data_IF_638968943512
#
_entry.id   IF_638968943512
#
_cell.length_a   1.000
_cell.length_b   1.000
_cell.length_c   1.000
_cell.angle_alpha   90.00
_cell.angle_beta   90.00
_cell.angle_gamma   90.00
#
_symmetry.space_group_name_H-M   'P 1'
#
loop_
_entity.id
_entity.type
_entity.pdbx_description
1 polymer ?
#
# COMPACT_ATOMS: atom_id res chain seq x y z
N UNK A 1 23.25 -25.57 -13.78
CA UNK A 1 23.16 -25.09 -12.78
C UNK A 1 23.67 -23.41 -13.34
N UNK A 2 23.71 -23.16 -14.36
CA UNK A 2 24.00 -22.11 -14.63
C UNK A 2 23.01 -20.65 -14.85
N UNK A 3 21.49 -21.32 -14.66
CA UNK A 3 20.86 -19.83 -14.24
C UNK A 3 20.32 -19.54 -13.32
N UNK A 4 20.52 -19.95 -11.70
CA UNK A 4 20.11 -19.43 -10.55
C UNK A 4 20.77 -18.33 -10.36
N UNK A 5 19.69 -17.21 -10.18
CA UNK A 5 20.52 -15.97 -9.66
C UNK A 5 21.16 -15.66 -8.59
N UNK A 6 22.15 -14.80 -8.49
CA UNK A 6 22.77 -14.39 -7.65
C UNK A 6 22.31 -14.41 -6.23
N UNK A 7 21.38 -13.76 -5.96
CA UNK A 7 20.22 -13.53 -4.65
C UNK A 7 19.76 -15.02 -4.01
N UNK A 8 19.85 -15.98 -4.93
CA UNK A 8 19.33 -17.28 -4.43
C UNK A 8 20.65 -18.19 -4.44
N UNK A 9 21.90 -17.90 -4.88
CA UNK A 9 22.93 -18.48 -4.73
C UNK A 9 23.57 -18.18 -3.56
N UNK A 10 23.30 -17.14 -3.35
CA UNK A 10 24.03 -16.32 -1.83
C UNK A 10 22.95 -16.25 -0.88
N UNK A 11 21.56 -17.28 -0.51
CA UNK A 11 21.11 -17.28 0.45
C UNK A 11 21.45 -17.57 1.77
N UNK A 12 22.05 -17.26 3.04
CA UNK A 12 22.32 -17.89 4.05
C UNK A 12 21.47 -19.15 4.45
N UNK A 13 22.95 -20.18 4.94
CA UNK A 13 22.24 -21.59 5.20
C UNK A 13 21.66 -21.42 6.81
N UNK A 14 22.72 -20.71 7.78
CA UNK A 14 22.68 -20.80 9.36
C UNK A 14 22.65 -19.09 9.53
N UNK A 15 22.22 -19.04 10.76
CA UNK A 15 22.04 -17.90 11.66
C UNK A 15 23.96 -17.20 11.54
N UNK A 16 24.94 -17.85 11.54
CA UNK A 16 26.24 -17.23 11.71
C UNK A 16 26.67 -16.76 10.41
N UNK A 17 25.70 -17.04 9.16
CA UNK A 17 26.52 -16.29 7.63
C UNK A 17 24.73 -15.79 7.29
N UNK A 18 24.07 -15.06 7.76
CA UNK A 18 22.91 -14.54 8.03
C UNK A 18 23.69 -12.68 8.15
N UNK A 19 23.33 -12.20 7.64
CA UNK A 19 23.81 -10.39 7.56
C UNK A 19 22.31 -9.47 8.05
N UNK A 20 22.89 -8.81 8.99
CA UNK A 20 21.51 -7.86 9.68
C UNK A 20 20.81 -8.59 10.87
N UNK A 21 20.18 -7.69 11.25
CA UNK A 21 18.96 -8.05 12.25
C UNK A 21 19.42 -8.42 13.57
N UNK A 22 20.66 -7.73 13.63
CA UNK A 22 21.35 -8.22 15.16
C UNK A 22 20.28 -8.43 16.45
N UNK A 23 19.27 -7.28 16.19
CA UNK A 23 18.45 -6.97 17.09
C UNK A 23 17.51 -8.17 17.50
N UNK A 24 17.13 -9.00 16.25
CA UNK A 24 16.56 -10.44 16.51
C UNK A 24 17.00 -11.58 16.95
N UNK A 25 18.40 -11.32 15.78
CA UNK A 25 19.30 -12.65 15.64
C UNK A 25 20.49 -12.66 16.30
N UNK A 26 21.43 -11.55 16.73
CA UNK A 26 22.55 -11.21 17.40
C UNK A 26 22.76 -12.17 18.54
N UNK A 27 23.95 -12.10 20.04
CA UNK A 27 23.86 -12.57 20.91
C UNK A 27 22.66 -12.51 21.87
N UNK A 28 22.69 -11.35 21.95
CA UNK A 28 21.38 -10.70 22.87
C UNK A 28 19.97 -10.97 22.27
N UNK A 29 19.80 -11.28 20.62
CA UNK A 29 18.35 -10.63 19.80
C UNK A 29 17.20 -11.57 20.41
N UNK A 30 16.16 -11.26 20.78
CA UNK A 30 14.70 -12.09 21.03
C UNK A 30 14.37 -13.18 20.76
N UNK A 31 15.06 -13.08 19.36
CA UNK A 31 14.25 -14.28 18.10
C UNK A 31 15.47 -15.57 18.71
N UNK A 32 17.09 -15.30 19.09
CA UNK A 32 17.94 -15.95 19.50
C UNK A 32 18.00 -17.15 19.96
N UNK A 33 17.59 -17.15 21.23
CA UNK A 33 17.08 -18.01 22.21
C UNK A 33 15.94 -19.10 21.76
N UNK A 34 15.08 -19.04 21.09
CA UNK A 34 14.20 -19.02 20.74
C UNK A 34 14.47 -20.32 19.84
N UNK A 35 15.13 -19.93 18.88
CA UNK A 35 16.04 -20.51 18.09
C UNK A 35 16.74 -21.49 18.24
N UNK A 36 17.75 -21.40 19.34
CA UNK A 36 18.95 -22.10 19.88
C UNK A 36 17.76 -23.30 20.77
N UNK A 37 17.11 -23.15 21.05
CA UNK A 37 16.39 -24.15 21.96
C UNK A 37 15.24 -24.81 21.41
N UNK A 38 15.26 -24.47 19.86
CA UNK A 38 13.90 -25.21 19.34
C UNK A 38 12.46 -25.25 19.53
N UNK A 39 12.09 -24.10 20.74
CA UNK A 39 10.71 -23.71 21.54
C UNK A 39 10.51 -22.28 20.81
N UNK A 40 10.02 -22.71 19.34
CA UNK A 40 9.25 -21.61 18.52
C UNK A 40 7.81 -21.55 18.56
N UNK A 41 7.02 -20.31 19.35
CA UNK A 41 5.78 -20.00 18.95
C UNK A 41 5.21 -19.69 17.71
N UNK A 42 4.44 -19.76 17.10
CA UNK A 42 4.12 -19.23 15.84
C UNK A 42 4.28 -17.58 15.70
N UNK A 43 5.01 -16.74 14.22
CA UNK A 43 5.72 -16.09 14.03
C UNK A 43 5.00 -15.38 13.11
N UNK A 44 4.90 -13.93 13.31
CA UNK A 44 5.01 -12.82 11.74
C UNK A 44 6.20 -12.11 12.03
N UNK A 45 6.52 -12.27 10.65
CA UNK A 45 8.34 -11.75 10.14
C UNK A 45 7.14 -10.09 9.14
N UNK A 46 7.36 -8.95 10.13
CA UNK A 46 6.93 -7.70 9.35
C UNK A 46 8.60 -6.90 8.68
N UNK A 47 8.21 -6.53 7.85
CA UNK A 47 9.50 -5.58 7.20
C UNK A 47 9.36 -5.16 5.68
N UNK A 48 10.36 -4.50 5.26
CA UNK A 48 10.50 -4.17 4.08
C UNK A 48 11.01 -5.32 2.74
N UNK A 49 10.71 -5.03 1.21
CA UNK A 49 10.67 -6.81 0.61
C UNK A 49 12.62 -6.49 0.87
N UNK A 50 12.79 -7.87 0.77
CA UNK A 50 14.53 -8.25 0.34
C UNK A 50 15.17 -8.28 2.07
N UNK A 51 14.64 -7.85 2.63
CA UNK A 51 15.15 -7.77 4.38
C UNK A 51 15.93 -9.59 5.15
N UNK A 52 15.47 -10.34 4.40
CA UNK A 52 15.76 -11.81 4.48
C UNK A 52 14.91 -12.30 5.32
N UNK A 53 13.41 -12.05 5.28
CA UNK A 53 12.02 -12.77 5.87
C UNK A 53 12.16 -14.36 5.39
N UNK A 54 11.83 -14.72 4.48
CA UNK A 54 11.94 -16.20 3.50
C UNK A 54 13.31 -16.75 4.16
N UNK A 55 14.45 -16.20 4.44
CA UNK A 55 15.06 -16.87 4.61
C UNK A 55 15.88 -17.11 5.64
N UNK A 56 15.22 -16.49 6.85
CA UNK A 56 14.66 -16.52 8.62
C UNK A 56 14.57 -17.65 8.46
N UNK A 57 12.88 -17.83 8.32
CA UNK A 57 12.20 -18.90 8.39
C UNK A 57 12.59 -19.91 7.70
N UNK A 58 13.38 -20.05 6.67
CA UNK A 58 14.41 -21.26 6.35
C UNK A 58 15.16 -21.66 7.00
N UNK A 59 16.14 -20.95 7.85
CA UNK A 59 17.26 -21.33 8.89
C UNK A 59 16.86 -21.83 9.83
N UNK A 60 15.23 -20.78 10.48
CA UNK A 60 14.53 -21.37 11.73
C UNK A 60 14.38 -23.33 11.84
N UNK A 61 13.81 -23.41 10.36
CA UNK A 61 13.10 -24.83 9.98
C UNK A 61 14.36 -25.75 10.21
N UNK A 62 15.35 -25.75 9.12
CA UNK A 62 16.89 -26.70 9.27
C UNK A 62 17.27 -26.32 10.46
N UNK A 63 17.98 -25.57 11.32
CA UNK A 63 18.14 -25.53 12.96
C UNK A 63 17.23 -26.59 13.61
N UNK A 64 15.79 -26.13 13.60
CA UNK A 64 14.96 -26.46 14.46
C UNK A 64 14.69 -27.91 13.96
N UNK A 65 15.29 -28.60 12.94
CA UNK A 65 15.08 -30.24 12.20
C UNK A 65 13.80 -30.33 12.04
N UNK A 66 12.56 -29.37 11.39
CA UNK A 66 10.97 -29.24 11.87
C UNK A 66 11.12 -29.72 9.82
N UNK A 67 10.11 -30.49 9.68
CA UNK A 67 9.50 -30.05 8.13
C UNK A 67 9.13 -28.81 7.85
N UNK A 68 9.34 -28.51 6.64
CA UNK A 68 9.29 -27.12 6.09
C UNK A 68 8.36 -26.90 4.98
N UNK A 69 7.00 -26.29 5.15
CA UNK A 69 5.84 -26.60 4.07
C UNK A 69 5.91 -25.25 3.38
N UNK A 70 6.05 -24.55 2.40
CA UNK A 70 5.80 -23.08 1.77
C UNK A 70 4.68 -23.08 1.04
N UNK A 71 3.64 -21.67 1.50
CA UNK A 71 2.81 -21.59 1.05
C UNK A 71 2.84 -19.96 0.43
N UNK A 72 2.72 -19.49 -0.80
CA UNK A 72 2.60 -18.07 -1.15
C UNK A 72 1.35 -17.67 -1.17
N UNK A 73 0.77 -16.17 -1.03
CA UNK A 73 -0.14 -16.19 -0.44
C UNK A 73 -1.35 -15.54 -1.54
N UNK A 74 -0.29 -15.56 -2.91
CA UNK A 74 -0.69 -14.87 -4.78
C UNK A 74 -1.26 -15.98 -4.77
N UNK A 75 -0.75 -17.34 -4.96
CA UNK A 75 -0.72 -18.44 -5.42
C UNK A 75 -1.77 -19.48 -4.94
N UNK A 76 -1.43 -19.60 -3.65
CA UNK A 76 -2.36 -20.70 -2.92
C UNK A 76 -4.23 -20.20 -2.55
N UNK A 77 -5.07 -21.40 -3.23
CA UNK A 77 -6.40 -20.84 -2.62
C UNK A 77 -6.36 -21.66 -0.83
N UNK A 78 -7.81 -21.59 -0.81
CA UNK A 78 -7.57 -22.32 0.36
C UNK A 78 -7.81 -23.44 0.86
N UNK A 79 -7.99 -24.07 -1.05
CA UNK A 79 -8.10 -25.84 -0.70
C UNK A 79 -6.34 -26.32 -0.69
N UNK A 80 -4.89 -25.61 -0.88
CA UNK A 80 -3.73 -25.81 -0.45
C UNK A 80 -3.61 -25.81 1.01
N UNK A 81 -3.89 -24.67 1.86
CA UNK A 81 -4.10 -24.11 3.15
C UNK A 81 -4.56 -25.70 3.84
N UNK A 82 -5.61 -26.12 3.27
CA UNK A 82 -5.93 -27.33 4.21
C UNK A 82 -5.24 -28.66 3.96
N UNK A 83 -4.87 -28.35 2.83
CA UNK A 83 -4.33 -29.87 2.63
C UNK A 83 -2.70 -29.56 3.24
N UNK A 84 -2.07 -29.11 3.29
CA UNK A 84 -0.45 -28.81 3.99
C UNK A 84 -0.97 -29.05 5.49
N UNK A 85 -2.13 -28.03 6.29
CA UNK A 85 -2.84 -28.49 7.40
C UNK A 85 -2.73 -30.06 7.56
N UNK A 86 -4.09 -30.85 7.06
CA UNK A 86 -3.99 -32.27 6.93
C UNK A 86 -2.41 -32.87 6.27
N UNK A 87 -1.57 -32.38 6.06
CA UNK A 87 -0.35 -33.22 5.89
C UNK A 87 0.37 -33.18 7.02
N UNK A 88 0.22 -31.87 7.50
CA UNK A 88 0.75 -31.65 8.94
C UNK A 88 0.55 -31.93 10.02
N UNK A 89 -1.07 -33.25 9.75
CA UNK A 89 -1.50 -34.04 10.92
C UNK A 89 -1.28 -35.19 11.14
N UNK A 90 -0.94 -35.84 10.12
CA UNK A 90 -0.47 -36.94 9.73
C UNK A 90 1.11 -36.81 10.01
N UNK A 91 1.79 -36.21 9.66
CA UNK A 91 3.46 -35.66 9.93
C UNK A 91 3.71 -35.94 11.80
N UNK A 92 2.78 -36.02 12.72
CA UNK A 92 3.37 -36.45 14.01
C UNK A 92 2.97 -37.97 14.13
N UNK A 93 3.69 -38.84 13.77
CA UNK A 93 4.03 -39.97 14.37
C UNK A 93 4.71 -40.36 15.20
N UNK A 94 4.39 -41.44 15.89
CA UNK A 94 5.15 -41.82 17.24
C UNK A 94 6.93 -41.47 17.62
N UNK A 95 7.33 -41.18 16.57
CA UNK A 95 8.48 -40.95 17.08
C UNK A 95 9.21 -39.55 16.07
N UNK A 96 8.23 -38.45 15.83
CA UNK A 96 8.32 -37.13 15.40
C UNK A 96 7.73 -35.83 16.21
N UNK A 97 9.04 -35.51 17.15
CA UNK A 97 8.57 -34.69 18.41
C UNK A 97 8.12 -33.40 17.91
N UNK A 98 8.46 -32.75 17.10
CA UNK A 98 8.56 -31.68 16.68
C UNK A 98 7.19 -30.85 15.29
N UNK A 99 6.27 -30.37 15.46
CA UNK A 99 5.24 -29.82 14.90
C UNK A 99 5.85 -29.17 13.51
N UNK A 100 5.38 -29.10 12.73
CA UNK A 100 5.99 -28.72 11.03
C UNK A 100 5.74 -27.68 10.92
N UNK A 101 6.84 -26.61 10.25
CA UNK A 101 6.81 -25.23 9.99
C UNK A 101 6.04 -25.27 8.56
N UNK A 102 4.70 -24.55 9.00
CA UNK A 102 4.04 -24.04 7.58
C UNK A 102 4.67 -22.17 7.22
N UNK A 103 5.66 -22.26 6.30
CA UNK A 103 5.97 -20.21 6.15
C UNK A 103 4.52 -20.01 4.94
N UNK A 104 4.63 -18.86 5.14
CA UNK A 104 3.29 -18.07 4.00
C UNK A 104 3.70 -16.77 4.17
N UNK A 105 4.50 -16.96 2.72
CA UNK A 105 4.83 -15.87 2.16
C UNK A 105 4.04 -14.61 1.51
N UNK A 106 3.48 -13.32 2.10
CA UNK A 106 2.81 -12.08 1.66
C UNK A 106 1.39 -12.63 2.20
N UNK A 107 1.42 -12.57 3.39
CA UNK A 107 -0.08 -13.30 4.49
C UNK A 107 -0.80 -12.26 4.15
N UNK A 108 -0.29 -10.86 4.00
CA UNK A 108 -1.83 -9.97 4.33
C UNK A 108 -2.64 -10.16 2.80
N UNK A 109 -2.08 -10.99 1.89
CA UNK A 109 -2.80 -10.90 0.82
C UNK A 109 -4.19 -12.40 0.80
N UNK A 110 -4.08 -13.43 1.97
CA UNK A 110 -4.76 -13.85 2.05
C UNK A 110 -6.29 -13.21 2.94
N UNK A 111 -7.51 -13.33 2.68
CA UNK A 111 -8.55 -12.80 2.37
C UNK A 111 -9.32 -14.02 3.79
N UNK A 112 -10.24 -13.19 4.96
CA UNK A 112 -10.05 -13.07 6.08
C UNK A 112 -10.41 -14.58 6.21
N UNK A 113 -11.31 -15.38 5.29
CA UNK A 113 -11.65 -16.96 4.97
C UNK A 113 -10.40 -17.86 5.01
N UNK A 114 -9.58 -17.21 4.44
CA UNK A 114 -7.98 -18.06 4.36
C UNK A 114 -7.49 -18.29 5.55
N UNK A 115 -7.46 -17.00 6.25
CA UNK A 115 -6.46 -17.02 7.65
C UNK A 115 -7.34 -17.38 8.95
N UNK A 116 -8.63 -17.42 8.89
CA UNK A 116 -9.55 -18.01 9.84
C UNK A 116 -9.25 -19.93 9.58
N UNK A 117 -8.91 -20.16 8.32
CA UNK A 117 -8.87 -21.79 8.43
C UNK A 117 -7.22 -21.97 9.18
N UNK A 118 -6.34 -21.16 9.36
CA UNK A 118 -5.30 -21.46 9.64
C UNK A 118 -5.13 -21.48 11.47
N UNK A 119 -6.72 -20.58 12.19
CA UNK A 119 -6.38 -20.42 14.00
C UNK A 119 -6.41 -22.20 14.08
N UNK A 120 -7.38 -22.93 13.91
CA UNK A 120 -7.70 -24.52 14.62
C UNK A 120 -6.24 -24.88 14.83
N UNK A 121 -5.42 -24.86 13.23
CA UNK A 121 -3.88 -25.35 13.60
C UNK A 121 -3.18 -24.79 14.49
N UNK A 122 -2.76 -23.47 14.57
CA UNK A 122 -2.03 -23.16 15.65
C UNK A 122 -2.47 -22.97 16.74
N UNK A 123 -4.07 -23.08 17.30
CA UNK A 123 -4.22 -22.86 18.46
C UNK A 123 -4.05 -24.47 19.26
N UNK A 124 -4.06 -25.45 18.07
CA UNK A 124 -4.09 -27.00 18.46
C UNK A 124 -2.13 -27.67 18.23
N UNK A 125 -1.27 -26.71 18.16
CA UNK A 125 -0.41 -27.07 17.75
C UNK A 125 0.00 -27.70 16.82
N UNK A 126 -0.89 -27.85 16.03
CA UNK A 126 -0.75 -28.80 14.63
C UNK A 126 0.43 -28.08 13.85
N UNK A 127 0.70 -26.95 13.53
CA UNK A 127 1.52 -26.28 12.96
C UNK A 127 1.92 -25.12 13.76
N UNK A 128 3.50 -24.77 13.24
CA UNK A 128 4.14 -23.60 13.41
C UNK A 128 3.85 -22.72 12.67
N UNK A 129 3.32 -21.36 12.61
CA UNK A 129 3.28 -20.51 11.33
C UNK A 129 4.15 -19.60 11.52
N UNK A 130 5.07 -19.40 10.51
CA UNK A 130 5.66 -18.46 10.25
C UNK A 130 4.78 -17.86 8.98
N UNK A 131 4.13 -16.39 9.12
CA UNK A 131 3.94 -15.45 8.39
C UNK A 131 4.83 -14.19 7.93
N UNK A 132 5.25 -14.40 6.40
CA UNK A 132 5.88 -12.57 6.48
C UNK A 132 4.94 -11.62 5.40
N UNK A 133 5.32 -10.69 5.70
CA UNK A 133 4.23 -9.94 5.13
C UNK A 133 5.18 -8.35 4.89
N UNK A 134 5.08 -7.38 4.28
CA UNK A 134 5.97 -5.70 3.56
C UNK A 134 4.76 -5.09 4.78
N UNK A 135 3.27 -5.26 4.49
CA UNK A 135 2.46 -4.19 4.96
C UNK A 135 2.23 -4.75 6.66
N UNK A 136 1.97 -3.32 7.36
CA UNK A 136 1.45 -3.85 8.61
C UNK A 136 0.58 -4.83 8.89
N UNK A 137 0.71 -5.53 9.95
CA UNK A 137 0.39 -6.51 10.06
C UNK A 137 -0.79 -6.67 10.87
N UNK A 138 -0.89 -5.42 11.73
CA UNK A 138 -2.21 -4.85 12.94
C UNK A 138 -3.32 -4.58 11.36
N UNK A 139 -3.15 -4.14 10.69
CA UNK A 139 -4.54 -4.13 9.25
C UNK A 139 -4.95 -5.03 8.94
N UNK A 140 -3.92 -6.22 8.17
CA UNK A 140 -4.26 -6.76 6.99
C UNK A 140 -4.60 -8.34 7.91
N UNK A 141 -3.81 -8.76 8.76
CA UNK A 141 -3.92 -9.55 9.22
C UNK A 141 -4.47 -9.39 10.61
N UNK A 142 -6.27 -10.82 10.23
CA UNK A 142 -7.07 -10.89 11.48
C UNK A 142 -6.63 -11.40 12.92
N UNK A 143 -7.35 -9.91 13.56
CA UNK A 143 -6.85 -10.09 15.55
C UNK A 143 -6.72 -11.49 16.14
N UNK A 144 -7.42 -12.19 15.70
CA UNK A 144 -7.50 -13.70 16.43
C UNK A 144 -6.20 -14.80 15.66
N UNK A 145 -5.69 -14.18 14.62
CA UNK A 145 -4.52 -15.17 14.35
C UNK A 145 -3.10 -14.38 14.73
N UNK A 146 -3.11 -13.01 14.66
CA UNK A 146 -2.12 -12.12 15.47
C UNK A 146 -1.88 -12.55 16.66
N UNK A 147 -2.85 -12.63 17.71
CA UNK A 147 -3.55 -12.62 19.27
C UNK A 147 -2.74 -14.14 19.26
N UNK A 148 -2.41 -14.68 18.67
CA UNK A 148 -1.86 -16.48 18.58
C UNK A 148 -0.33 -16.63 18.16
N UNK A 149 0.26 -15.59 17.53
CA UNK A 149 1.40 -15.11 17.01
C UNK A 149 2.40 -14.54 17.64
N UNK A 150 3.70 -14.30 17.89
CA UNK A 150 4.63 -13.01 18.23
C UNK A 150 5.26 -12.13 16.90
N UNK A 151 4.99 -10.87 16.67
CA UNK A 151 5.38 -10.06 15.28
C UNK A 151 6.66 -9.67 16.00
N UNK A 152 7.44 -10.17 14.89
CA UNK A 152 8.62 -9.54 15.02
C UNK A 152 9.23 -8.75 13.70
N UNK A 153 9.96 -7.58 13.74
CA UNK A 153 10.54 -6.08 12.99
C UNK A 153 11.69 -6.79 12.32
N UNK A 154 11.56 -6.73 11.27
CA UNK A 154 12.81 -6.95 10.26
C UNK A 154 13.04 -5.42 9.63
N UNK A 155 14.17 -4.73 10.03
CA UNK A 155 14.66 -3.35 9.56
C UNK A 155 15.37 -3.41 8.39
N UNK A 156 14.67 -2.32 7.34
CA UNK A 156 15.58 -2.14 5.80
C UNK A 156 17.20 -2.83 6.65
N UNK A 157 18.22 -2.99 5.50
CA UNK A 157 19.50 -3.31 5.77
C UNK A 157 20.14 -1.66 5.90
N UNK A 158 21.44 -1.39 6.95
CA UNK A 158 21.80 -0.86 6.86
C UNK A 158 22.98 -0.20 5.69
N UNK A 159 24.06 0.69 5.55
CA UNK A 159 25.22 0.55 4.62
C UNK A 159 26.36 -0.52 4.95
N UNK A 160 26.11 -1.12 6.32
CA UNK A 160 27.31 -1.95 6.91
C UNK A 160 26.83 -3.04 6.55
N UNK A 161 25.78 -3.48 6.69
CA UNK A 161 25.21 -4.23 6.26
C UNK A 161 24.85 -5.23 4.53
N UNK A 162 24.81 -3.90 3.80
CA UNK A 162 25.02 -4.24 2.08
C UNK A 162 25.93 -4.45 1.61
N UNK A 163 27.19 -3.89 2.04
CA UNK A 163 28.83 -3.69 1.97
C UNK A 163 28.90 -5.11 2.01
N UNK A 164 28.59 -5.52 3.67
CA UNK A 164 29.07 -7.08 3.57
C UNK A 164 28.32 -8.21 2.78
N UNK A 165 27.01 -7.72 2.56
CA UNK A 165 26.42 -8.91 1.57
C UNK A 165 27.40 -8.69 0.27
N UNK A 166 27.57 -7.24 -0.18
CA UNK A 166 28.53 -7.41 -1.47
C UNK A 166 30.14 -8.10 -1.29
N UNK A 167 31.07 -8.13 -0.77
CA UNK A 167 32.14 -8.70 0.06
C UNK A 167 31.63 -10.00 -0.20
N UNK A 168 30.50 -10.61 0.71
CA UNK A 168 30.05 -12.43 0.96
C UNK A 168 29.81 -12.46 -0.79
N UNK A 169 29.34 -12.22 -1.35
CA UNK A 169 29.27 -12.31 -2.80
C UNK A 169 30.58 -12.60 -3.74
N UNK A 170 31.12 -11.76 -3.50
CA UNK A 170 32.63 -11.29 -4.38
C UNK A 170 33.24 -12.77 -3.73
N UNK A 171 33.39 -13.31 -2.05
CA UNK A 171 34.29 -13.81 -1.49
C UNK A 171 34.04 -15.49 -1.67
N UNK A 172 32.37 -15.56 -1.74
CA UNK A 172 31.85 -17.37 -1.60
C UNK A 172 31.07 -17.35 -2.55
N UNK A 173 30.76 -16.96 -3.31
CA UNK A 173 29.86 -16.99 -4.74
C UNK A 173 30.84 -17.76 -5.61
N UNK A 174 30.32 -19.10 -6.20
CA UNK A 174 30.83 -20.03 -6.49
C UNK A 174 31.57 -19.48 -7.89
N UNK A 175 30.50 -18.45 -8.99
CA UNK A 175 30.92 -18.00 -10.32
C UNK A 175 31.74 -16.52 -9.76
N UNK A 176 31.18 -15.72 -8.61
CA UNK A 176 32.02 -14.61 -8.50
C UNK A 176 33.48 -14.45 -8.27
N UNK A 177 33.59 -15.75 -6.99
CA UNK A 177 34.79 -15.90 -6.87
C UNK A 177 36.05 -16.32 -8.00
N UNK A 178 35.96 -16.39 -9.06
CA UNK A 178 36.82 -16.73 -9.83
C UNK A 178 36.86 -15.15 -11.57
N UNK A 179 36.29 -14.66 -10.97
CA UNK A 179 36.03 -13.42 -11.46
C UNK A 179 36.95 -12.28 -10.62
N UNK A 180 37.68 -11.52 -11.39
CA UNK A 180 38.47 -10.20 -10.53
C UNK A 180 37.44 -8.70 -10.78
N UNK A 181 36.80 -9.15 -9.47
CA UNK A 181 36.11 -8.05 -8.77
C UNK A 181 36.48 -6.44 -8.18
N UNK A 182 36.23 -5.41 -8.58
CA UNK A 182 37.04 -4.47 -7.43
C UNK A 182 36.22 -3.39 -7.39
N UNK A 183 35.55 -3.74 -5.91
CA UNK A 183 34.55 -2.54 -5.48
C UNK A 183 35.25 -0.96 -5.21
N UNK A 184 35.67 -0.36 -6.01
CA UNK A 184 36.35 1.05 -5.90
C UNK A 184 34.81 2.05 -5.19
N UNK A 185 33.75 1.95 -5.67
CA UNK A 185 32.82 2.89 -4.88
C UNK A 185 31.40 1.79 -4.87
N UNK A 186 30.75 2.29 -3.86
CA UNK A 186 29.48 1.01 -3.46
C UNK A 186 28.22 2.43 -3.29
N UNK A 187 28.55 3.43 -3.31
CA UNK A 187 27.28 4.85 -2.95
C UNK A 187 26.12 4.18 -3.82
N UNK A 188 26.43 4.33 -5.23
CA UNK A 188 25.12 3.90 -6.00
C UNK A 188 24.51 2.65 -5.77
N UNK A 189 25.37 1.38 -5.45
CA UNK A 189 24.50 0.40 -5.38
C UNK A 189 24.03 0.46 -4.09
N UNK A 190 24.55 0.80 -3.03
CA UNK A 190 23.79 0.91 -1.93
C UNK A 190 22.06 2.02 -1.81
N UNK A 191 22.26 2.63 -2.82
CA UNK A 191 21.21 3.90 -2.65
C UNK A 191 20.16 3.26 -4.07
N UNK A 192 20.57 2.84 -4.94
CA UNK A 192 19.77 1.93 -5.76
C UNK A 192 18.82 0.95 -4.91
N UNK A 193 19.46 0.26 -4.13
CA UNK A 193 19.27 -1.03 -3.23
C UNK A 193 18.27 -0.44 -2.19
N UNK A 194 17.81 0.36 -1.49
CA UNK A 194 17.20 1.02 -0.89
C UNK A 194 17.52 0.23 0.30
N UNK A 195 18.25 -0.69 0.62
CA UNK A 195 17.95 -0.96 2.04
C UNK A 195 17.31 -2.58 1.49
N UNK A 196 17.45 -2.94 0.58
CA UNK A 196 16.89 -4.52 -0.04
C UNK A 196 18.06 -5.15 -0.60
N UNK A 197 18.30 -6.38 0.66
CA UNK A 197 19.95 -7.07 0.02
C UNK A 197 19.43 -7.89 -1.77
N UNK A 198 17.87 -8.30 -1.83
CA UNK A 198 17.44 -8.79 -3.01
C UNK A 198 17.81 -8.59 -3.93
N UNK A 199 17.27 -6.73 -4.25
CA UNK A 199 17.76 -5.77 -5.12
C UNK A 199 19.13 -5.48 -5.04
N UNK A 200 19.90 -5.14 -4.11
CA UNK A 200 21.11 -5.31 -4.10
C UNK A 200 22.04 -6.01 -5.03
N UNK A 201 22.01 -7.36 -4.40
CA UNK A 201 22.48 -8.45 -5.58
C UNK A 201 22.07 -8.91 -6.65
N UNK A 202 20.64 -8.61 -7.00
CA UNK A 202 20.12 -8.45 -8.67
C UNK A 202 21.23 -7.40 -9.49
N UNK A 203 21.00 -6.31 -8.98
CA UNK A 203 22.05 -5.22 -9.71
C UNK A 203 23.15 -5.39 -9.77
N UNK A 204 23.71 -5.93 -8.65
CA UNK A 204 25.60 -6.84 -8.71
C UNK A 204 25.39 -7.29 -9.41
N UNK A 205 24.85 -8.50 -9.68
CA UNK A 205 24.67 -9.36 -11.31
C UNK A 205 24.70 -9.25 -11.95
N UNK A 206 23.74 -8.51 -12.32
CA UNK A 206 23.74 -7.32 -13.81
C UNK A 206 25.01 -6.52 -14.38
N UNK A 207 25.54 -5.76 -13.32
CA UNK A 207 26.47 -4.85 -13.55
C UNK A 207 27.79 -6.24 -13.98
N UNK A 208 27.56 -6.98 -13.33
CA UNK A 208 28.57 -7.80 -13.11
C UNK A 208 28.56 -8.57 -14.75
N UNK A 209 27.23 -9.52 -14.92
CA UNK A 209 27.25 -9.94 -16.26
C UNK A 209 27.06 -8.80 -17.79
N UNK A 210 27.52 -7.67 -17.63
CA UNK A 210 27.29 -6.68 -18.51
C UNK A 210 28.81 -6.32 -18.84
N UNK A 211 29.86 -6.88 -17.98
CA UNK A 211 31.24 -6.53 -18.21
C UNK A 211 31.61 -8.15 -18.79
N UNK A 212 33.07 -7.60 -19.80
CA UNK A 212 33.48 -8.82 -20.56
C UNK A 212 34.24 -9.32 -19.86
N UNK A 213 34.46 -10.70 -20.57
CA UNK A 213 34.99 -12.05 -19.46
C UNK A 213 36.61 -11.74 -19.12
N UNK A 214 37.40 -11.01 -19.46
CA UNK A 214 38.71 -10.87 -19.73
C UNK A 214 39.39 -9.39 -18.99
N UNK A 215 38.53 -8.68 -18.19
CA UNK A 215 38.89 -7.71 -17.85
C UNK A 215 38.71 -6.89 -16.23
N UNK A 216 39.61 -6.30 -15.58
CA UNK A 216 39.37 -6.03 -14.29
C UNK A 216 37.62 -5.52 -14.23
N UNK A 217 36.98 -6.23 -13.03
CA UNK A 217 35.32 -5.56 -13.20
C UNK A 217 35.41 -4.37 -11.63
N UNK A 218 36.05 -3.15 -12.53
CA UNK A 218 36.09 -2.43 -11.63
C UNK A 218 34.45 -1.78 -11.39
N UNK A 219 34.21 -1.33 -10.53
CA UNK A 219 32.73 -1.44 -10.09
C UNK A 219 32.69 0.20 -9.41
N UNK A 220 32.59 1.10 -9.92
CA UNK A 220 32.30 2.87 -9.65
C UNK A 220 30.68 2.85 -9.73
N UNK A 221 30.56 4.04 -9.36
CA UNK A 221 29.10 5.07 -8.85
C UNK A 221 28.84 5.29 -10.47
N UNK A 222 29.75 5.62 -11.47
CA UNK A 222 29.67 6.20 -12.89
C UNK A 222 29.01 5.13 -13.68
N UNK A 223 29.51 4.09 -13.07
CA UNK A 223 29.45 2.46 -13.91
C UNK A 223 27.73 1.78 -13.73
N UNK A 224 27.61 1.63 -12.01
CA UNK A 224 26.69 1.64 -11.63
C UNK A 224 25.24 2.43 -12.63
N UNK A 225 25.50 3.26 -12.75
CA UNK A 225 24.42 4.54 -13.25
C UNK A 225 24.18 4.02 -14.89
N UNK A 226 25.23 3.92 -15.60
CA UNK A 226 25.37 3.66 -17.13
C UNK A 226 24.44 2.69 -17.71
N UNK A 227 24.76 1.29 -16.92
CA UNK A 227 24.47 -0.11 -16.74
C UNK A 227 22.77 0.28 -16.34
N UNK A 228 22.73 0.30 -15.26
CA UNK A 228 20.99 0.93 -14.22
C UNK A 228 20.51 1.43 -15.43
N UNK A 229 20.32 3.05 -15.85
CA UNK A 229 19.92 3.45 -16.95
C UNK A 229 19.36 3.26 -17.64
N UNK A 230 20.70 2.46 -18.60
CA UNK A 230 20.35 1.35 -19.96
C UNK A 230 19.01 0.13 -19.79
N UNK A 231 19.16 -0.11 -18.23
CA UNK A 231 18.13 -1.10 -18.05
C UNK A 231 16.48 -0.89 -17.53
N UNK A 232 16.71 0.56 -16.58
CA UNK A 232 15.60 1.36 -15.94
C UNK A 232 14.57 2.20 -16.71
N UNK A 233 15.01 2.38 -18.11
CA UNK A 233 14.08 2.08 -19.45
C UNK A 233 13.13 1.16 -19.28
N UNK A 234 13.02 0.28 -18.99
CA UNK A 234 12.36 -1.01 -19.17
C UNK A 234 11.65 -1.19 -17.51
N UNK A 235 11.64 -1.14 -16.66
CA UNK A 235 10.82 -0.90 -14.97
C UNK A 235 11.39 -0.54 -13.88
N UNK A 236 10.57 -0.20 -13.06
CA UNK A 236 10.20 -0.35 -11.72
C UNK A 236 8.88 0.18 -11.07
N UNK A 237 7.51 -0.05 -10.73
CA UNK A 237 6.69 0.76 -10.27
C UNK A 237 6.18 0.04 -8.93
N UNK A 238 6.64 -0.53 -8.14
CA UNK A 238 6.18 -1.68 -6.87
C UNK A 238 7.14 -0.71 -5.32
N UNK A 239 7.59 0.37 -5.39
CA UNK A 239 8.44 1.01 -3.98
C UNK A 239 7.90 2.13 -2.94
N UNK A 240 8.14 1.50 -1.49
CA UNK A 240 7.51 2.47 -0.71
C UNK A 240 7.71 3.96 -1.16
N UNK A 241 9.12 4.29 -1.77
CA UNK A 241 8.88 5.82 -2.85
C UNK A 241 7.89 6.03 -3.46
N UNK A 242 7.41 5.30 -4.32
CA UNK A 242 6.16 5.44 -5.02
C UNK A 242 5.05 6.01 -4.49
N UNK A 243 4.29 5.34 -3.10
CA UNK A 243 3.52 6.04 -2.33
C UNK A 243 4.14 7.62 -1.89
N UNK A 244 5.50 7.86 -1.16
CA UNK A 244 5.71 8.92 -0.87
C UNK A 244 5.65 10.09 -2.07
N UNK A 245 6.05 9.84 -3.37
CA UNK A 245 6.38 10.70 -4.15
C UNK A 245 4.97 10.92 -4.87
N UNK A 246 3.78 10.04 -4.79
CA UNK A 246 2.47 10.42 -5.16
C UNK A 246 1.80 11.32 -3.95
N UNK A 247 2.05 11.04 -2.81
CA UNK A 247 2.01 11.78 -1.74
C UNK A 247 2.38 13.23 -1.76
N UNK A 248 3.60 13.27 -1.99
CA UNK A 248 4.12 14.76 -1.71
C UNK A 248 3.27 15.51 -3.11
N UNK A 249 3.05 14.91 -4.17
CA UNK A 249 2.59 15.96 -5.39
C UNK A 249 0.94 16.10 -4.74
N UNK A 250 0.20 15.51 -4.54
CA UNK A 250 -1.07 15.64 -3.99
C UNK A 250 -0.75 16.54 -2.73
N UNK A 251 -0.02 16.49 -1.77
CA UNK A 251 -0.20 17.46 -0.48
C UNK A 251 0.60 18.90 -1.52
N UNK A 252 1.48 18.59 -2.46
CA UNK A 252 1.89 20.20 -2.86
C UNK A 252 0.75 21.17 -3.87
N UNK A 253 0.02 19.95 -4.79
CA UNK A 253 -1.05 20.17 -4.77
C UNK A 253 -2.17 21.21 -4.35
N UNK A 254 -2.61 20.16 -2.76
CA UNK A 254 -3.25 20.74 -1.82
C UNK A 254 -2.86 21.72 -0.84
N UNK A 255 -1.65 22.03 -0.61
CA UNK A 255 -0.68 23.50 -0.27
C UNK A 255 -0.05 24.81 -1.44
N UNK A 256 -1.00 24.34 -2.28
CA UNK A 256 -1.21 24.80 -3.83
C UNK A 256 0.26 26.08 -3.84
N UNK A 257 0.99 24.89 -4.06
CA UNK A 257 2.37 24.81 -4.63
C UNK A 257 2.55 24.67 -6.12
N UNK A 258 2.29 25.15 -6.89
CA UNK A 258 2.71 24.21 -8.49
C UNK A 258 4.15 23.91 -8.39
N UNK A 259 5.01 24.47 -7.93
CA UNK A 259 6.41 24.11 -8.40
C UNK A 259 6.48 22.80 -7.51
N UNK A 260 6.52 22.56 -6.55
CA UNK A 260 6.26 21.35 -5.77
C UNK A 260 6.23 20.43 -6.23
N UNK A 261 4.02 20.39 -7.53
CA UNK A 261 3.49 19.78 -7.79
C UNK A 261 3.84 19.45 -9.44
N UNK A 262 4.63 20.51 -9.85
CA UNK A 262 5.21 19.97 -11.42
C UNK A 262 6.95 18.92 -11.00
N UNK A 263 7.02 19.24 -9.88
CA UNK A 263 8.74 18.82 -9.71
C UNK A 263 7.99 17.11 -9.42
N UNK A 264 7.30 16.55 -8.08
CA UNK A 264 7.30 15.79 -7.99
C UNK A 264 6.07 14.75 -9.26
N UNK A 265 5.19 15.56 -10.41
CA UNK A 265 4.89 14.94 -11.29
C UNK A 265 6.23 14.90 -12.21
N UNK A 266 7.25 15.35 -12.14
CA UNK A 266 8.32 15.07 -13.65
C UNK A 266 8.57 14.11 -12.76
N UNK A 267 8.99 13.54 -11.25
CA UNK A 267 9.48 12.07 -10.60
C UNK A 267 8.47 11.10 -10.57
N UNK A 268 7.51 11.03 -11.29
CA UNK A 268 6.47 10.15 -11.48
C UNK A 268 6.83 9.58 -12.49
N UNK A 269 6.69 10.48 -13.43
CA UNK A 269 6.88 10.74 -15.14
C UNK A 269 7.91 10.06 -15.70
N UNK A 270 9.28 10.42 -14.91
CA UNK A 270 10.90 9.54 -14.67
C UNK A 270 10.73 8.33 -13.90
N UNK A 271 9.96 8.36 -13.36
CA UNK A 271 9.74 6.92 -13.18
C UNK A 271 8.92 6.13 -13.68
N UNK A 272 8.29 6.19 -14.57
CA UNK A 272 7.73 5.36 -15.73
C UNK A 272 6.00 5.22 -15.06
N UNK A 273 5.61 5.93 -14.40
CA UNK A 273 4.20 5.83 -13.50
C UNK A 273 3.35 5.55 -14.58
N UNK A 274 1.95 5.26 -14.41
CA UNK A 274 0.79 5.33 -15.26
C UNK A 274 0.65 6.21 -15.34
N UNK A 275 0.03 7.09 -16.21
CA UNK A 275 -0.15 8.72 -17.10
C UNK A 275 -1.75 8.71 -16.36
N UNK A 276 -2.29 7.61 -16.82
CA UNK A 276 -3.88 7.60 -16.16
C UNK A 276 -3.78 7.48 -14.87
N UNK A 277 -2.64 6.71 -13.76
CA UNK A 277 -2.91 6.90 -12.52
C UNK A 277 -2.63 8.40 -11.97
N UNK A 278 -1.67 8.83 -12.42
CA UNK A 278 -1.54 10.50 -12.32
C UNK A 278 -3.08 10.97 -12.51
N UNK A 279 -3.41 10.87 -13.32
CA UNK A 279 -4.59 11.63 -13.75
C UNK A 279 -5.77 11.47 -12.95
N UNK A 280 -6.24 10.12 -12.44
CA UNK A 280 -7.19 10.11 -11.29
C UNK A 280 -7.03 10.38 -9.97
N UNK A 281 -5.74 10.56 -9.80
CA UNK A 281 -4.82 11.09 -8.02
C UNK A 281 -5.71 12.80 -8.43
N UNK A 282 -5.43 13.56 -9.46
CA UNK A 282 -5.73 14.51 -10.16
C UNK A 282 -7.46 15.16 -9.61
N UNK A 283 -7.78 14.26 -10.42
CA UNK A 283 -9.12 13.90 -10.48
C UNK A 283 -10.15 13.58 -9.19
N UNK A 284 -10.14 13.66 -8.18
CA UNK A 284 -10.15 13.09 -6.78
C UNK A 284 -9.70 13.77 -6.09
N UNK A 285 -8.62 15.04 -6.55
CA UNK A 285 -8.51 15.71 -5.90
C UNK A 285 -9.11 17.16 -5.72
N UNK A 286 -9.59 17.44 -6.84
CA UNK A 286 -10.53 18.29 -8.03
C UNK A 286 -11.70 18.32 -7.09
N UNK A 287 -12.35 17.10 -6.46
CA UNK A 287 -13.20 17.46 -5.72
C UNK A 287 -13.27 17.20 -4.20
N UNK A 288 -12.30 16.94 -3.47
CA UNK A 288 -11.73 16.38 -2.52
C UNK A 288 -11.59 18.18 -1.60
N UNK A 289 -10.11 18.50 -1.91
CA UNK A 289 -9.05 19.73 -1.65
C UNK A 289 -9.65 21.10 -2.59
N UNK A 290 -10.76 20.97 -3.64
CA UNK A 290 -11.18 21.89 -4.40
C UNK A 290 -13.10 22.30 -4.16
N UNK A 291 -13.27 21.10 -4.74
CA UNK A 291 -14.89 21.39 -4.31
C UNK A 291 -15.38 22.99 -5.33
N UNK A 292 -16.55 22.64 -4.24
CA UNK A 292 -17.03 24.26 -4.92
C UNK A 292 -16.72 25.25 -4.41
N UNK A 293 -15.19 25.46 -4.32
CA UNK A 293 -14.40 26.66 -4.44
C UNK A 293 -14.17 27.24 -5.87
N UNK A 294 -13.88 26.16 -6.54
CA UNK A 294 -13.49 26.23 -8.32
C UNK A 294 -14.36 24.90 -8.71
N UNK A 295 -15.53 24.51 -9.46
CA UNK A 295 -16.03 23.20 -10.05
C UNK A 295 -15.53 23.11 -11.24
N UNK A 296 -14.88 24.15 -11.95
CA UNK A 296 -14.00 24.25 -13.50
C UNK A 296 -12.86 23.31 -13.20
N UNK A 297 -12.40 23.15 -11.83
CA UNK A 297 -11.06 22.09 -11.47
C UNK A 297 -11.76 20.60 -11.75
N UNK A 298 -12.99 20.07 -11.55
CA UNK A 298 -13.19 18.57 -11.64
C UNK A 298 -12.96 18.37 -13.25
N UNK A 299 -14.04 19.68 -13.59
CA UNK A 299 -14.03 19.57 -15.26
C UNK A 299 -12.79 19.54 -16.25
N UNK A 300 -11.64 20.02 -15.59
CA UNK A 300 -10.41 19.68 -16.21
C UNK A 300 -9.79 19.10 -15.87
N UNK A 301 -9.77 18.28 -14.69
CA UNK A 301 -9.11 17.29 -14.29
C UNK A 301 -9.55 16.05 -15.30
N UNK A 302 -11.07 16.06 -15.39
CA UNK A 302 -11.64 14.77 -15.85
C UNK A 302 -11.30 14.51 -17.32
N UNK A 303 -11.50 15.80 -18.34
CA UNK A 303 -10.75 16.33 -19.42
C UNK A 303 -9.53 16.07 -19.52
N UNK A 304 -9.04 16.29 -18.53
CA UNK A 304 -7.19 15.56 -18.60
C UNK A 304 -6.86 14.26 -18.73
N UNK A 305 -7.81 13.75 -17.74
CA UNK A 305 -7.74 11.92 -17.48
C UNK A 305 -8.26 11.38 -19.27
N UNK A 306 -9.62 12.11 -19.62
CA UNK A 306 -9.75 11.55 -21.32
C UNK A 306 -8.52 11.64 -21.85
N UNK A 307 -7.98 13.15 -22.18
CA UNK A 307 -6.71 13.33 -23.07
C UNK A 307 -5.51 12.59 -22.87
N UNK A 308 -4.98 12.44 -21.32
CA UNK A 308 -3.81 11.53 -21.48
C UNK A 308 -3.94 10.37 -21.59
N UNK A 309 -5.65 8.99 -21.71
CA UNK A 309 -6.18 8.45 -21.87
C UNK A 309 -5.98 8.24 -23.45
N UNK A 310 -6.13 9.21 -24.30
CA UNK A 310 -5.95 9.39 -25.86
C UNK A 310 -4.35 9.19 -26.61
N UNK A 311 -4.07 10.29 -25.92
CA UNK A 311 -2.79 10.75 -26.08
C UNK A 311 -1.18 10.05 -26.00
N UNK A 312 -1.54 9.15 -24.86
CA UNK A 312 -0.19 8.49 -24.09
C UNK A 312 1.34 9.77 -23.94
N UNK A 313 2.62 8.33 -23.69
CA UNK A 313 4.06 9.35 -23.48
C UNK A 313 4.37 9.10 -24.48
N UNK A 314 5.27 10.83 -25.18
CA UNK A 314 5.41 11.55 -24.26
C UNK A 314 4.37 12.82 -24.08
N UNK A 315 3.63 12.88 -24.81
CA UNK A 315 2.89 14.10 -24.65
C UNK A 315 2.05 14.47 -23.80
N UNK A 316 1.33 13.37 -23.18
CA UNK A 316 0.35 13.40 -21.92
C UNK A 316 1.56 14.13 -20.71
N UNK A 317 2.67 14.05 -20.82
CA UNK A 317 3.11 14.98 -19.80
C UNK A 317 2.57 16.47 -19.99
N UNK A 318 3.06 16.57 -20.99
CA UNK A 318 2.11 18.68 -20.90
C UNK A 318 0.79 18.71 -20.26
N UNK A 319 0.13 17.74 -20.81
CA UNK A 319 -1.37 17.65 -20.17
C UNK A 319 -1.27 17.92 -18.98
N UNK A 320 -0.81 17.19 -18.02
CA UNK A 320 -0.71 16.76 -16.87
C UNK A 320 -0.13 17.71 -15.91
N UNK A 321 1.14 18.62 -16.55
CA UNK A 321 1.33 19.73 -15.96
C UNK A 321 0.30 20.56 -16.04
N UNK A 322 -0.31 20.96 -16.57
CA UNK A 322 -1.22 22.00 -17.03
C UNK A 322 -2.14 22.03 -15.92
N UNK A 323 -2.72 20.40 -15.93
CA UNK A 323 -3.93 20.15 -14.81
C UNK A 323 -2.91 20.40 -13.55
N UNK A 324 -1.83 20.10 -13.27
CA UNK A 324 -1.55 20.05 -11.98
C UNK A 324 -1.16 21.39 -11.23
N UNK A 325 -0.65 22.39 -12.80
CA UNK A 325 -0.21 23.41 -12.58
C UNK A 325 -1.54 24.59 -11.88
N UNK A 326 -2.70 24.27 -12.68
CA UNK A 326 -4.64 24.88 -12.69
C UNK A 326 -4.47 24.31 -10.88
N UNK A 327 -4.85 23.02 -10.39
CA UNK A 327 -5.18 22.78 -9.53
C UNK A 327 -4.35 23.21 -8.59
N UNK A 328 -3.17 23.34 -8.12
CA UNK A 328 -2.61 23.76 -7.01
C UNK A 328 -2.85 25.26 -7.36
N UNK A 329 -2.64 26.39 -8.30
CA UNK A 329 -3.11 27.55 -8.12
C UNK A 329 -4.61 28.04 -7.53
N UNK A 330 -5.42 26.39 -7.52
CA UNK A 330 -7.47 26.78 -7.26
C UNK A 330 -7.54 27.39 -6.28
N UNK A 331 -8.48 27.83 -5.65
CA UNK A 331 -8.80 28.34 -4.25
C UNK A 331 -8.96 26.97 -3.74
N UNK A 332 -8.84 26.86 -2.42
CA UNK A 332 -8.70 25.15 -2.01
C UNK A 332 -10.66 25.40 -0.78
N UNK A 333 -10.75 24.11 -1.13
CA UNK A 333 -12.31 23.96 0.43
C UNK A 333 -12.24 22.20 -0.11
N UNK A 334 -12.54 21.87 1.20
CA UNK A 334 -13.21 20.72 1.82
C UNK A 334 -14.46 20.32 2.22
N UNK A 335 -14.90 21.45 1.65
CA UNK A 335 -16.48 21.55 2.29
C UNK A 335 -17.49 20.26 1.91
N UNK A 336 -17.10 20.10 0.56
CA UNK A 336 -18.09 18.89 0.16
C UNK A 336 -17.89 17.78 0.59
N UNK A 337 -16.41 17.63 0.30
CA UNK A 337 -15.95 16.54 0.86
C UNK A 337 -16.30 15.93 2.62
N UNK A 338 -15.71 17.10 3.14
CA UNK A 338 -16.44 16.94 5.13
C UNK A 338 -17.88 16.81 5.23
N UNK A 339 -18.85 17.25 4.10
CA UNK A 339 -20.00 16.97 4.26
C UNK A 339 -20.57 15.47 3.91
N UNK A 340 -20.05 14.86 2.91
CA UNK A 340 -20.58 13.68 3.13
C UNK A 340 -19.58 12.47 4.02
N UNK A 341 -18.59 12.89 4.47
CA UNK A 341 -18.00 12.11 5.56
C UNK A 341 -18.61 12.03 6.88
N UNK A 342 -19.23 13.71 7.21
CA UNK A 342 -20.14 13.96 8.30
C UNK A 342 -21.39 13.25 8.63
N UNK A 343 -21.97 13.04 7.01
CA UNK A 343 -23.65 12.29 6.37
C UNK A 343 -23.26 11.14 6.85
N UNK A 344 -22.15 10.04 6.08
CA UNK A 344 -22.30 8.82 6.61
C UNK A 344 -21.68 8.54 7.66
N UNK A 345 -20.89 9.23 8.73
CA UNK A 345 -20.53 9.00 10.34
C UNK A 345 -21.84 9.21 10.68
N UNK A 346 -22.47 10.10 10.51
CA UNK A 346 -24.38 10.03 11.56
C UNK A 346 -25.22 8.98 11.29
N UNK A 347 -25.28 8.71 9.79
CA UNK A 347 -26.00 7.69 9.71
C UNK A 347 -25.55 5.94 10.33
N UNK A 348 -24.28 6.01 10.36
CA UNK A 348 -23.58 5.09 11.49
C UNK A 348 -23.89 5.16 12.73
N UNK A 349 -23.95 6.06 12.85
CA UNK A 349 -24.51 6.64 14.73
C UNK A 349 -26.19 6.12 14.89
N UNK A 350 -26.98 6.89 13.69
CA UNK A 350 -28.23 7.05 13.95
C UNK A 350 -29.01 5.44 13.65
N UNK A 351 -28.22 4.57 12.86
CA UNK A 351 -28.88 3.74 11.94
C UNK A 351 -30.01 4.01 10.91
N UNK A 352 -30.54 3.26 10.18
CA UNK A 352 -31.81 3.41 9.66
C UNK A 352 -32.87 4.40 9.88
N UNK A 353 -32.59 5.92 9.99
CA UNK A 353 -33.98 6.88 10.38
C UNK A 353 -34.54 6.80 8.92
N UNK A 354 -36.03 6.58 9.25
CA UNK A 354 -37.01 7.10 8.18
C UNK A 354 -37.24 7.91 7.45
N UNK A 355 -37.21 7.78 5.93
CA UNK A 355 -37.54 8.79 5.13
C UNK A 355 -39.34 9.50 5.52
N UNK A 356 -38.80 11.10 5.92
CA UNK A 356 -40.09 11.65 6.49
C UNK A 356 -41.57 11.26 4.89
N UNK A 357 -42.67 11.32 5.57
CA UNK A 357 -43.22 10.48 5.25
C UNK A 357 -43.71 11.67 3.38
N UNK A 358 -43.85 12.97 3.84
CA UNK A 358 -43.97 14.24 2.42
C UNK A 358 -43.01 13.65 1.58
N UNK A 359 -41.84 13.28 1.60
CA UNK A 359 -40.83 12.58 0.94
C UNK A 359 -40.54 11.43 0.49
N UNK A 360 -41.73 10.62 0.70
CA UNK A 360 -41.88 9.65 -0.07
C UNK A 360 -42.29 8.98 -1.04
N UNK A 361 -41.94 8.30 -2.22
CA UNK A 361 -43.05 8.00 -3.25
C UNK A 361 -43.88 7.42 -2.91
N UNK A 362 -45.19 7.59 -3.71
CA UNK A 362 -46.54 6.71 -3.51
C UNK A 362 -46.96 6.02 -4.81
N UNK A 363 -46.33 5.00 -5.10
CA UNK A 363 -46.89 4.70 -6.82
C UNK A 363 -48.12 3.66 -6.75
N UNK A 364 -48.31 2.95 -5.94
CA UNK A 364 -49.39 2.52 -5.65
C UNK A 364 -50.86 3.39 -5.12
N UNK A 365 -51.78 2.94 -4.87
CA UNK A 365 -53.41 3.06 -4.19
C UNK A 365 -53.09 3.37 -2.94
N UNK A 366 -52.51 2.12 -2.30
CA UNK A 366 -52.85 1.74 -0.93
C UNK A 366 -51.62 2.77 -0.49
N UNK A 367 -50.45 3.14 -1.06
CA UNK A 367 -49.49 4.04 -0.51
C UNK A 367 -50.22 5.46 -0.48
N UNK A 368 -51.12 5.84 -1.29
CA UNK A 368 -51.85 6.94 -1.61
C UNK A 368 -52.57 7.45 -0.63
N UNK A 369 -53.22 6.37 0.01
CA UNK A 369 -54.24 6.09 1.19
C UNK A 369 -53.16 6.09 2.38
N UNK A 370 -52.33 5.75 2.61
CA UNK A 370 -51.41 5.84 3.69
C UNK A 370 -50.70 7.23 3.84
N UNK A 371 -51.23 8.14 3.37
CA UNK A 371 -50.74 9.26 3.06
C UNK A 371 -49.15 9.69 2.82
N UNK A 372 -48.63 8.19 1.94
CA UNK A 372 -47.04 8.97 1.59
C UNK A 372 -46.97 9.93 0.05
N UNK A 373 -45.98 10.57 0.25
CA UNK A 373 -45.89 11.94 -0.84
C UNK A 373 -46.80 12.88 -0.13
N UNK A 374 -48.48 12.60 0.52
CA UNK A 374 -49.18 14.18 0.85
C UNK A 374 -48.17 15.26 1.47
N UNK A 375 -48.81 16.12 1.41
CA UNK A 375 -47.99 17.54 1.62
C UNK A 375 -46.93 17.89 1.16
N UNK A 376 -46.29 16.92 0.27
CA UNK A 376 -44.65 17.44 -0.55
C UNK A 376 -45.12 18.90 -1.01
N UNK A 377 -44.32 20.05 -0.86
CA UNK A 377 -44.11 21.18 -1.59
C UNK A 377 -43.16 21.02 -2.64
N UNK A 378 -43.73 21.19 -3.56
CA UNK A 378 -43.21 20.73 -4.56
C UNK A 378 -42.39 22.49 -5.10
N UNK A 379 -41.01 22.40 -5.51
CA UNK A 379 -40.55 23.74 -5.04
C UNK A 379 -40.75 24.89 -5.89
N UNK A 380 -40.75 24.04 -6.97
CA UNK A 380 -41.27 24.84 -8.53
C UNK A 380 -42.69 25.63 -8.27
N UNK A 381 -43.61 25.60 -7.83
CA UNK A 381 -44.73 25.94 -7.33
C UNK A 381 -45.04 27.30 -6.28
N UNK A 382 -43.66 27.37 -5.96
CA UNK A 382 -43.71 28.47 -4.97
C UNK A 382 -42.75 29.69 -5.46
N UNK A 383 -42.60 30.41 -5.07
CA UNK A 383 -41.80 32.16 -5.35
C UNK A 383 -40.87 31.81 -4.93
N UNK A 384 -39.72 31.68 -6.00
CA UNK A 384 -38.25 31.50 -6.54
C UNK A 384 -37.95 30.23 -6.12
N UNK A 385 -38.48 29.54 -6.53
CA UNK A 385 -38.70 27.84 -6.76
C UNK A 385 -38.24 27.14 -5.69
N UNK A 386 -38.78 27.72 -4.10
CA UNK A 386 -38.35 27.18 -3.33
C UNK A 386 -39.42 27.43 -2.50
N UNK A 387 -39.64 25.94 -1.80
CA UNK A 387 -40.75 25.74 -0.72
C UNK A 387 -39.58 25.50 0.61
N UNK A 388 -39.95 25.99 1.91
CA UNK A 388 -39.99 25.56 3.01
C UNK A 388 -40.46 24.78 3.83
N UNK A 389 -39.68 23.35 4.18
CA UNK A 389 -39.97 22.13 4.15
C UNK A 389 -38.61 21.29 4.70
N UNK A 390 -39.18 20.64 5.76
CA UNK A 390 -37.68 19.18 6.33
C UNK A 390 -37.62 18.61 5.39
N UNK A 391 -36.45 18.13 5.06
CA UNK A 391 -35.77 17.14 4.18
C UNK A 391 -35.04 16.31 4.35
N UNK A 392 -34.78 16.14 6.03
CA UNK A 392 -34.37 15.55 6.99
C UNK A 392 -35.01 14.38 8.18
N UNK A 393 -35.16 13.67 8.40
CA UNK A 393 -35.72 12.75 9.10
C UNK A 393 -35.56 13.75 10.70
N UNK A 394 -36.67 13.83 11.98
CA UNK A 394 -37.24 14.60 12.63
C UNK A 394 -36.54 14.89 13.45
N UNK A 395 -35.64 13.52 13.63
CA UNK A 395 -34.40 13.68 14.80
C UNK A 395 -33.26 14.03 14.29
N UNK A 396 -32.89 14.77 13.09
CA UNK A 396 -32.17 14.93 12.34
C UNK A 396 -32.24 16.65 11.61
N UNK A 397 -33.56 17.33 12.35
CA UNK A 397 -34.05 18.17 11.90
C UNK A 397 -32.87 19.54 12.36
N UNK A 398 -32.47 20.71 10.95
CA UNK A 398 -31.58 21.70 11.75
C UNK A 398 -29.94 21.47 11.94
N UNK A 399 -29.89 19.56 11.37
CA UNK A 399 -27.82 19.50 11.52
C UNK A 399 -27.29 19.54 10.17
N UNK A 400 -26.63 20.63 10.16
CA UNK A 400 -25.59 20.78 9.08
C UNK A 400 -24.42 20.39 8.87
N UNK A 401 -24.83 19.49 7.64
CA UNK A 401 -23.81 18.64 6.93
C UNK A 401 -22.75 19.26 5.71
N UNK A 402 -23.56 20.16 5.05
CA UNK A 402 -22.45 20.69 4.27
C UNK A 402 -22.90 22.11 4.87
N UNK A 403 -21.37 22.75 5.32
CA UNK A 403 -20.97 24.09 5.52
C UNK A 403 -19.77 24.68 4.24
N UNK A 404 -20.54 25.96 3.32
CA UNK A 404 -19.68 26.56 2.54
C UNK A 404 -18.04 27.19 2.90
N UNK A 405 -16.89 26.59 2.24
CA UNK A 405 -15.76 27.32 2.66
C UNK A 405 -15.82 28.93 2.83
N UNK A 406 -14.58 29.08 3.04
CA UNK A 406 -14.26 30.81 3.34
C UNK A 406 -13.81 31.35 1.87
N UNK A 407 -14.69 31.28 1.03
CA UNK A 407 -13.96 31.79 -0.07
C UNK A 407 -15.22 32.89 -0.94
N UNK A 408 -14.67 33.64 -2.25
CA UNK A 408 -15.57 33.96 -2.97
C UNK A 408 -17.03 33.44 -3.44
N UNK A 409 -16.37 32.41 -3.97
CA UNK A 409 -17.41 31.32 -4.39
C UNK A 409 -18.21 30.62 -3.76
N UNK A 410 -17.68 30.38 -2.52
CA UNK A 410 -18.38 29.53 -1.69
C UNK A 410 -19.21 30.40 -0.40
N UNK A 411 -19.02 31.70 -0.42
CA UNK A 411 -19.33 32.72 0.43
C UNK A 411 -20.37 33.21 -0.63
N UNK A 412 -20.98 33.38 -1.80
CA UNK A 412 -21.87 33.40 -2.73
C UNK A 412 -23.30 32.24 -2.38
N UNK A 413 -22.56 30.81 -2.27
CA UNK A 413 -23.14 29.70 -2.40
C UNK A 413 -23.94 30.07 -0.53
N UNK A 414 -23.32 30.40 0.35
CA UNK A 414 -23.44 30.18 1.80
C UNK A 414 -24.54 31.58 1.92
N UNK A 415 -24.57 32.37 1.09
CA UNK A 415 -25.82 33.43 1.12
C UNK A 415 -26.75 33.62 0.51
N UNK A 416 -26.63 32.40 -0.55
CA UNK A 416 -28.03 32.06 -1.26
C UNK A 416 -28.45 31.10 -0.73
N UNK A 417 -27.75 30.43 0.11
CA UNK A 417 -28.31 29.46 1.28
C UNK A 417 -29.14 30.35 2.40
N UNK A 418 -28.13 30.90 3.17
CA UNK A 418 -28.91 31.59 4.30
C UNK A 418 -30.36 32.52 3.53
N UNK A 419 -30.59 32.86 2.47
CA UNK A 419 -31.97 33.92 2.40
C UNK A 419 -32.73 32.47 1.90
N UNK A 420 -32.39 31.21 1.62
CA UNK A 420 -33.29 30.17 1.62
C UNK A 420 -33.76 29.63 3.20
N UNK A 421 -33.24 29.29 3.69
CA UNK A 421 -33.28 28.56 4.89
C UNK A 421 -33.16 29.52 6.02
N UNK A 422 -32.74 30.69 6.10
CA UNK A 422 -33.02 31.70 7.57
C UNK A 422 -31.78 31.40 8.69
N UNK A 423 -32.81 30.61 9.43
CA UNK A 423 -31.68 30.13 11.19
C UNK A 423 -32.12 28.75 10.82
N UNK A 424 -32.22 28.66 10.09
CA UNK A 424 -33.19 26.64 9.94
C UNK A 424 -31.25 25.67 10.25
N UNK A 425 -30.53 26.30 9.66
CA UNK A 425 -29.18 25.22 9.61
C UNK A 425 -27.89 26.74 9.89
N UNK A 426 -28.32 27.99 10.43
CA UNK A 426 -27.34 28.87 10.95
C UNK A 426 -26.05 29.05 10.24
N UNK A 427 -26.57 29.18 8.78
CA UNK A 427 -25.42 29.81 7.92
C UNK A 427 -24.75 31.20 8.23
#
# INVERSE_FOLDING_TARGET
MMNTPLAERMRPQNLASYVGQEHLIGKNGSLRKQIETGLLPSLIFWGPPGTGKTTLANIIAQQSNRSFFTLSAINSGIKEVREVIEQSKGAGGLFSAKNPIVFIDEIHRFNKTQQDSLLQAVEKGWITLIGATTENPSFEVIPALLSRCQVYVLNAFERNDLEKLLRNAIERDSILKTKNIILTETEALLQLSGGDGRKLLNTFELIINSSLEDEIIEITNAKVFQIVQKNTVLYDKTGEQHYDIVSAFIKSIRGSDPNGAVYWLARMIEGGEDVKFIARRMLILASEDIGNANPTALILANNTFQAVTTIGYPESRIILSQCATYLASSPKSNASYMAINKAQQKVKQTGDLSVPIHLRNAPTKLMKELNYGKDYKYSHDYENNFAFQDFLPEELQGEKFYEPGDNPRENAIRTYLKNLWKERYNY
#
